data_IF_860231954986
#
_entry.id   IF_860231954986
#
_cell.length_a   1.000
_cell.length_b   1.000
_cell.length_c   1.000
_cell.angle_alpha   90.00
_cell.angle_beta   90.00
_cell.angle_gamma   90.00
#
_symmetry.space_group_name_H-M   'P 1'
#
loop_
_entity.id
_entity.type
_entity.pdbx_description
1 polymer ?
#
# COMPACT_ATOMS: atom_id res chain seq x y z
N UNK A 1 -1.21 -9.63 -12.43
CA UNK A 1 -0.71 -9.78 -11.13
C UNK A 1 0.63 -9.54 -10.66
N UNK A 2 1.25 -9.48 -9.58
CA UNK A 2 2.96 -9.58 -9.30
C UNK A 2 3.53 -10.91 -8.89
N UNK A 3 4.17 -11.17 -9.97
CA UNK A 3 4.79 -12.77 -9.09
C UNK A 3 6.30 -12.11 -9.46
N UNK A 4 6.95 -11.20 -9.29
CA UNK A 4 8.08 -10.65 -9.09
C UNK A 4 8.17 -9.72 -9.22
N UNK A 5 7.69 -8.56 -8.13
CA UNK A 5 7.52 -7.17 -7.94
C UNK A 5 8.84 -6.51 -8.00
N UNK A 6 9.89 -7.20 -7.40
CA UNK A 6 11.04 -6.63 -7.14
C UNK A 6 11.80 -6.36 -8.48
N UNK A 7 11.93 -7.24 -9.53
CA UNK A 7 12.03 -6.85 -11.28
C UNK A 7 10.81 -6.31 -11.49
N UNK A 8 9.67 -5.82 -11.42
CA UNK A 8 8.70 -4.78 -11.75
C UNK A 8 9.37 -3.22 -10.95
N UNK A 9 10.13 -3.29 -10.27
CA UNK A 9 10.57 -1.83 -9.41
C UNK A 9 9.18 -1.55 -8.91
N UNK A 10 7.98 -2.05 -7.84
CA UNK A 10 6.77 -1.99 -7.63
C UNK A 10 6.72 -2.34 -6.66
N UNK A 11 6.73 -1.44 -5.46
CA UNK A 11 6.68 -2.03 -3.60
C UNK A 11 5.55 -2.23 -3.46
N UNK A 12 5.17 -3.54 -4.00
CA UNK A 12 4.20 -4.32 -3.44
C UNK A 12 4.42 -5.80 -3.08
N UNK A 13 3.85 -6.46 -2.66
CA UNK A 13 4.13 -8.06 -2.20
C UNK A 13 3.49 -8.92 -3.23
N UNK A 14 4.30 -10.17 -3.15
CA UNK A 14 4.15 -11.23 -4.45
C UNK A 14 3.21 -11.86 -4.16
N UNK A 15 2.27 -11.98 -5.27
CA UNK A 15 1.32 -12.45 -5.25
C UNK A 15 -0.15 -11.52 -5.45
N UNK A 16 0.78 -9.70 -5.78
CA UNK A 16 -0.17 -8.73 -5.45
C UNK A 16 -1.18 -8.78 -6.69
N UNK A 17 -2.71 -8.49 -7.00
CA UNK A 17 -3.51 -8.65 -7.62
C UNK A 17 -3.93 -7.27 -8.08
N UNK A 18 -3.83 -6.54 -8.77
CA UNK A 18 -4.09 -5.09 -9.19
C UNK A 18 -4.92 -4.83 -10.44
N UNK A 19 -5.60 -3.64 -10.32
CA UNK A 19 -6.18 -2.94 -11.90
C UNK A 19 -5.94 -1.29 -11.41
N UNK A 20 -6.15 -1.09 -12.70
CA UNK A 20 -6.20 0.43 -12.84
C UNK A 20 -7.28 0.33 -13.61
N UNK A 21 -7.92 2.10 -13.90
CA UNK A 21 -9.04 2.49 -14.29
C UNK A 21 -8.81 3.72 -14.54
N UNK A 22 -9.98 4.48 -15.70
CA UNK A 22 -10.24 5.79 -15.69
C UNK A 22 -10.28 6.51 -14.55
N UNK A 23 -9.97 8.07 -14.65
CA UNK A 23 -9.86 9.14 -13.42
C UNK A 23 -8.89 9.00 -12.46
N UNK A 24 -8.54 7.44 -12.31
CA UNK A 24 -7.38 7.51 -11.42
C UNK A 24 -7.94 6.32 -10.37
N UNK A 25 -9.25 5.90 -11.13
CA UNK A 25 -9.78 4.82 -9.79
C UNK A 25 -8.74 3.50 -10.00
N UNK A 26 -8.28 2.77 -8.71
CA UNK A 26 -7.38 1.53 -8.89
C UNK A 26 -7.41 1.01 -7.85
N UNK A 27 -7.23 -0.23 -7.52
CA UNK A 27 -7.31 -1.42 -6.75
C UNK A 27 -6.18 -2.16 -6.55
N UNK A 28 -5.71 -2.83 -5.67
CA UNK A 28 -4.90 -4.28 -5.04
C UNK A 28 -5.25 -4.48 -3.74
N UNK A 29 -4.98 -6.17 -3.96
CA UNK A 29 -5.23 -7.11 -3.07
C UNK A 29 -3.68 -7.68 -3.09
N UNK A 30 -2.76 -7.63 -1.90
CA UNK A 30 -2.05 -7.87 -1.53
C UNK A 30 -1.79 -8.86 -0.55
N UNK A 31 -1.55 -10.75 -0.92
CA UNK A 31 -1.90 -11.42 0.24
C UNK A 31 -0.76 -11.53 0.97
N UNK A 32 0.34 -11.12 0.62
CA UNK A 32 2.08 -10.86 1.63
C UNK A 32 2.05 -10.26 2.59
N UNK A 33 1.39 -8.97 2.43
CA UNK A 33 1.06 -8.11 3.53
C UNK A 33 -0.49 -7.91 4.05
N UNK A 34 -1.16 -8.84 4.09
CA UNK A 34 -2.88 -8.45 4.40
C UNK A 34 -3.38 -7.26 4.36
N UNK A 35 -3.14 -6.66 2.97
CA UNK A 35 -3.24 -6.08 2.69
C UNK A 35 -4.48 -5.68 1.40
N UNK A 36 -5.64 -5.35 1.49
CA UNK A 36 -6.55 -4.66 0.53
C UNK A 36 -6.86 -2.97 0.16
N UNK A 37 -6.52 -2.16 -0.38
CA UNK A 37 -6.50 -0.92 -0.95
C UNK A 37 -7.58 -0.72 -2.18
N UNK A 38 -8.71 0.12 -2.11
CA UNK A 38 -9.01 0.76 -2.89
C UNK A 38 -8.91 2.38 -3.30
N UNK A 39 -8.59 2.52 -4.38
CA UNK A 39 -8.30 4.06 -4.31
C UNK A 39 -9.38 4.67 -5.38
N UNK A 40 -10.04 5.95 -5.23
CA UNK A 40 -11.69 6.55 -5.57
C UNK A 40 -11.25 7.89 -6.25
N UNK A 41 -10.28 7.91 -6.52
CA UNK A 41 -9.77 9.22 -7.04
C UNK A 41 -10.94 9.40 -8.77
N UNK A 42 -11.43 10.78 -8.72
CA UNK A 42 -12.27 11.19 -9.71
C UNK A 42 -11.88 12.17 -10.49
N UNK A 43 -9.87 12.18 -11.33
CA UNK A 43 -9.56 12.91 -11.63
C UNK A 43 -9.11 12.63 -13.01
N UNK A 44 -10.07 13.35 -14.26
CA UNK A 44 -9.35 13.05 -15.89
C UNK A 44 -8.80 14.32 -15.91
N UNK A 45 -7.56 14.08 -16.30
CA UNK A 45 -6.60 14.82 -17.05
C UNK A 45 -5.22 13.89 -16.86
N UNK A 46 -4.75 14.84 -18.14
CA UNK A 46 -3.46 14.15 -18.88
C UNK A 46 -2.07 14.59 -18.20
N UNK A 47 -2.17 15.44 -17.18
CA UNK A 47 -1.42 16.25 -16.20
C UNK A 47 -1.79 15.73 -14.49
N UNK A 48 -2.64 14.66 -14.67
CA UNK A 48 -3.46 13.91 -13.57
C UNK A 48 -1.45 13.39 -12.52
N UNK A 49 -1.02 13.55 -11.35
CA UNK A 49 0.03 12.93 -10.75
C UNK A 49 0.01 11.30 -10.59
N UNK A 50 0.81 11.13 -10.81
CA UNK A 50 1.30 9.30 -10.91
C UNK A 50 0.36 8.62 -9.22
N UNK A 51 -0.29 9.21 -8.16
CA UNK A 51 -0.74 8.86 -7.39
C UNK A 51 -1.09 7.13 -6.80
N UNK A 52 -1.39 6.33 -7.53
CA UNK A 52 -0.90 4.83 -7.31
C UNK A 52 0.36 4.81 -6.92
N UNK A 53 1.62 4.44 -7.96
CA UNK A 53 2.65 4.83 -7.93
C UNK A 53 3.00 5.36 -6.22
N UNK A 54 2.80 6.26 -6.18
CA UNK A 54 2.68 7.45 -5.18
C UNK A 54 2.39 6.66 -3.62
N UNK A 55 1.49 6.61 -4.11
CA UNK A 55 0.21 5.83 -2.72
C UNK A 55 0.82 4.13 -2.49
N UNK A 56 1.33 3.36 -3.58
CA UNK A 56 2.03 2.08 -3.04
C UNK A 56 3.20 2.20 -2.59
N UNK A 57 4.38 3.51 -2.71
CA UNK A 57 5.51 3.96 -1.93
C UNK A 57 5.18 4.28 -0.09
N UNK A 58 3.89 4.79 -0.24
CA UNK A 58 3.66 5.39 1.21
C UNK A 58 2.96 4.09 1.86
N UNK A 59 2.27 3.37 1.35
CA UNK A 59 2.17 2.24 2.23
C UNK A 59 3.28 1.28 1.93
N UNK A 60 4.07 0.88 1.40
CA UNK A 60 5.37 0.19 1.41
C UNK A 60 6.03 0.81 2.98
N UNK A 61 5.93 1.82 2.60
CA UNK A 61 6.87 2.65 4.17
C UNK A 61 6.18 2.44 5.04
N UNK A 62 4.46 2.68 5.42
CA UNK A 62 3.99 2.95 6.18
C UNK A 62 4.15 0.99 6.96
N UNK A 63 3.85 -0.22 6.39
CA UNK A 63 4.21 -1.05 6.48
C UNK A 63 5.53 -1.68 7.17
N UNK A 64 6.53 -1.06 6.62
CA UNK A 64 8.22 -1.27 7.49
C UNK A 64 7.62 -0.72 8.83
N UNK A 65 7.24 0.68 9.00
CA UNK A 65 7.18 1.22 9.73
C UNK A 65 6.09 0.53 11.20
N UNK A 66 5.32 -0.54 10.51
CA UNK A 66 4.06 -0.67 11.03
C UNK A 66 4.79 -1.79 12.08
N UNK A 67 5.43 -2.97 11.43
CA UNK A 67 6.37 -4.17 11.99
C UNK A 67 7.07 -3.24 13.40
N UNK A 68 7.37 -1.75 13.55
CA UNK A 68 7.91 -1.61 14.24
C UNK A 68 7.16 -0.34 15.77
N UNK A 69 6.49 -1.36 16.36
CA UNK A 69 6.24 -1.08 17.44
C UNK A 69 5.19 -2.21 18.36
N UNK A 70 6.01 -2.65 19.09
CA UNK A 70 5.68 -3.62 20.47
C UNK A 70 5.14 -2.15 21.22
N UNK A 71 3.56 -2.03 21.30
CA UNK A 71 2.98 -0.53 21.94
C UNK A 71 3.02 -1.67 23.71
N UNK A 72 4.69 -1.21 23.99
CA UNK A 72 4.96 -1.34 25.67
C UNK A 72 3.51 -0.97 26.46
N UNK A 73 3.09 -1.71 26.63
CA UNK A 73 1.83 -1.32 27.92
C UNK A 73 2.68 -1.55 29.00
N UNK A 74 3.04 -0.28 29.75
CA UNK A 74 3.56 -0.02 30.71
C UNK A 74 2.32 -0.08 31.91
N UNK A 75 1.68 -0.94 32.42
CA UNK A 75 1.32 -1.48 33.55
C UNK A 75 2.06 -0.91 34.65
N UNK A 76 1.97 0.53 34.91
CA UNK A 76 2.60 1.53 36.06
C UNK A 76 1.55 0.44 37.46
N UNK A 77 2.55 -0.08 38.39
CA UNK A 77 2.15 -0.79 39.59
C UNK A 77 1.55 0.15 40.31
N UNK A 78 0.52 -0.45 40.98
CA UNK A 78 0.83 -0.42 42.68
C UNK A 78 1.13 0.72 43.08
N UNK A 79 0.00 1.73 43.83
CA UNK A 79 -0.27 2.63 44.70
C UNK A 79 -1.42 2.55 45.60
#
# INVERSE_FOLDING_TARGET
VFTDPKAADIPVGVGTYHWDGAAGTCFWVDPENDLLFVGMIQLLSEKAPALQATTQTLMADAIVQGAVSPRTTSAAGSR
#
